data_IF_064858240510
#
_entry.id   IF_064858240510
#
_cell.length_a   1.000
_cell.length_b   1.000
_cell.length_c   1.000
_cell.angle_alpha   90.00
_cell.angle_beta   90.00
_cell.angle_gamma   90.00
#
_symmetry.space_group_name_H-M   'P 1'
#
loop_
_entity.id
_entity.type
_entity.pdbx_description
1 polymer ?
#
# COMPACT_ATOMS: atom_id res chain seq x y z
N UNK A 1 21.20 26.97 9.21
CA UNK A 1 21.23 26.32 8.15
C UNK A 1 19.51 25.95 7.82
N UNK A 2 19.02 26.98 6.81
CA UNK A 2 17.55 27.32 7.04
C UNK A 2 17.15 26.05 6.43
N UNK A 3 15.82 26.21 6.55
CA UNK A 3 14.45 25.31 5.96
C UNK A 3 14.49 25.32 4.74
N UNK A 4 14.83 24.23 3.86
CA UNK A 4 15.01 23.81 2.76
C UNK A 4 13.55 23.34 2.43
N UNK A 5 12.59 23.70 2.95
CA UNK A 5 11.39 23.15 2.35
C UNK A 5 11.13 23.92 1.37
N UNK A 6 10.86 22.71 0.26
CA UNK A 6 10.80 23.07 -1.19
C UNK A 6 9.01 23.55 -1.26
N UNK A 7 8.58 24.43 -1.39
CA UNK A 7 7.27 25.10 -0.87
C UNK A 7 6.63 24.51 -2.48
N UNK A 8 7.24 23.95 -3.41
CA UNK A 8 6.79 23.82 -4.93
C UNK A 8 7.04 22.65 -5.86
N UNK A 9 6.66 21.65 -4.63
CA UNK A 9 6.52 19.94 -5.15
C UNK A 9 5.12 20.27 -5.92
N UNK A 10 5.04 20.32 -7.25
CA UNK A 10 3.75 20.45 -8.21
C UNK A 10 2.80 19.35 -7.74
N UNK A 11 1.57 19.34 -7.60
CA UNK A 11 0.48 18.53 -7.24
C UNK A 11 1.29 17.15 -8.26
N UNK A 12 1.48 16.22 -8.13
CA UNK A 12 1.91 14.74 -8.88
C UNK A 12 0.65 14.34 -9.80
N UNK A 13 -0.34 15.49 -9.40
CA UNK A 13 -1.61 14.82 -9.91
C UNK A 13 -2.04 15.43 -11.28
N UNK A 14 -1.78 16.95 -11.47
CA UNK A 14 -2.01 17.27 -12.62
C UNK A 14 -1.30 17.21 -13.87
N UNK A 15 -0.58 16.10 -14.39
CA UNK A 15 -0.46 15.85 -15.99
C UNK A 15 -1.21 14.27 -15.88
N UNK A 16 -2.37 14.18 -16.35
CA UNK A 16 -3.12 13.25 -16.81
C UNK A 16 -2.59 12.61 -17.87
N UNK A 17 -1.46 11.35 -18.00
CA UNK A 17 -0.95 10.73 -19.30
C UNK A 17 -1.79 9.97 -20.07
N UNK A 18 -2.69 9.47 -19.37
CA UNK A 18 -3.63 8.19 -19.32
C UNK A 18 -3.15 6.85 -19.21
N UNK A 19 -1.61 6.42 -18.66
CA UNK A 19 -0.89 5.80 -18.91
C UNK A 19 -1.86 4.26 -18.16
N UNK A 20 -2.72 4.15 -17.91
CA UNK A 20 -3.58 3.36 -17.28
C UNK A 20 -5.17 3.58 -17.53
N UNK A 21 -5.09 4.01 -18.87
CA UNK A 21 -6.24 3.83 -19.28
C UNK A 21 -7.09 2.66 -19.47
N UNK A 22 -8.22 2.04 -19.75
CA UNK A 22 -8.57 0.91 -19.90
C UNK A 22 -8.11 0.14 -18.96
N UNK A 23 -7.53 0.71 -17.40
CA UNK A 23 -7.26 -0.38 -16.48
C UNK A 23 -8.21 -0.59 -15.38
N UNK A 24 -8.79 -1.62 -14.74
CA UNK A 24 -9.39 -1.80 -13.65
C UNK A 24 -8.52 -2.08 -12.41
N UNK A 25 -8.44 -0.98 -11.70
CA UNK A 25 -7.49 -1.51 -10.26
C UNK A 25 -8.42 -1.18 -8.97
N UNK A 26 -7.97 -2.06 -8.29
CA UNK A 26 -8.18 -2.92 -6.66
C UNK A 26 -7.67 -2.31 -5.68
N UNK A 27 -7.47 -0.84 -4.73
CA UNK A 27 -6.74 -0.50 -3.98
C UNK A 27 -7.29 -1.40 -2.49
N UNK A 28 -6.82 -1.77 -2.12
CA UNK A 28 -7.48 -2.41 -0.32
C UNK A 28 -6.80 -1.29 0.61
N UNK A 29 -7.38 -1.08 2.06
CA UNK A 29 -7.29 0.06 2.63
C UNK A 29 -7.10 1.20 1.77
N UNK A 30 -7.52 1.70 0.74
CA UNK A 30 -7.85 2.67 -0.15
C UNK A 30 -8.66 4.14 0.50
N UNK A 31 -9.08 3.60 1.78
CA UNK A 31 -10.19 5.08 1.94
C UNK A 31 -9.19 6.10 2.96
N UNK A 32 -7.71 6.05 2.83
CA UNK A 32 -7.07 7.07 3.77
C UNK A 32 -5.67 6.75 3.37
N UNK A 33 -4.26 7.35 3.83
CA UNK A 33 -2.83 7.61 3.66
C UNK A 33 -2.16 6.88 2.23
N UNK A 34 -1.82 6.02 2.47
CA UNK A 34 -0.50 4.94 1.12
C UNK A 34 -2.31 5.19 -0.21
N UNK A 35 -3.16 4.03 0.83
CA UNK A 35 -3.95 3.60 -0.57
C UNK A 35 -5.11 4.64 -1.35
N UNK A 36 -5.06 5.88 -0.47
CA UNK A 36 -5.86 6.60 -1.07
C UNK A 36 -5.04 7.53 -2.15
N UNK A 37 -3.64 7.63 -2.16
CA UNK A 37 -2.92 8.43 -2.53
C UNK A 37 -2.64 7.32 -3.66
N UNK A 38 -2.56 6.65 -3.99
CA UNK A 38 -2.50 5.36 -4.72
C UNK A 38 -3.44 5.41 -5.71
N UNK A 39 -4.78 5.41 -5.26
CA UNK A 39 -6.14 5.52 -5.66
C UNK A 39 -6.45 6.79 -6.84
N UNK A 40 -5.69 7.52 -5.74
CA UNK A 40 -6.18 9.23 -7.14
C UNK A 40 -4.63 9.24 -7.85
N UNK A 41 -3.64 8.71 -7.65
CA UNK A 41 -2.49 8.87 -8.56
C UNK A 41 -3.21 7.76 -10.11
N UNK A 42 -3.69 6.28 -9.66
CA UNK A 42 -3.96 5.64 -10.62
C UNK A 42 -5.48 6.18 -11.20
N UNK A 43 -6.15 6.69 -10.62
CA UNK A 43 -7.21 7.41 -11.56
C UNK A 43 -7.23 8.78 -12.35
N UNK A 44 -5.89 9.67 -11.85
CA UNK A 44 -5.66 10.64 -12.13
C UNK A 44 -4.66 10.45 -14.35
N UNK A 45 -4.24 8.97 -13.83
CA UNK A 45 -3.36 8.41 -15.43
C UNK A 45 -4.95 7.30 -15.91
N UNK A 46 -5.92 7.80 -15.66
CA UNK A 46 -7.26 6.79 -16.55
C UNK A 46 -7.37 5.91 -15.60
N UNK A 47 -7.02 5.08 -14.89
CA UNK A 47 -7.87 3.67 -14.22
C UNK A 47 -9.03 4.40 -13.78
N UNK A 48 -10.22 2.98 -13.90
CA UNK A 48 -11.33 3.04 -12.93
C UNK A 48 -10.64 1.73 -12.12
N UNK A 49 -11.47 2.77 -10.88
CA UNK A 49 -10.90 2.40 -9.42
C UNK A 49 -12.06 1.34 -8.93
N UNK A 50 -11.90 0.50 -8.08
CA UNK A 50 -12.39 -0.16 -6.84
C UNK A 50 -11.63 0.27 -5.47
N UNK A 51 -12.05 1.07 -4.83
CA UNK A 51 -11.39 1.31 -3.17
C UNK A 51 -11.96 0.42 -2.27
N UNK A 52 -11.09 -0.92 -1.75
CA UNK A 52 -11.88 -1.58 -0.98
C UNK A 52 -11.19 -1.06 0.75
N UNK A 53 -12.04 -0.96 1.72
CA UNK A 53 -11.95 -0.58 2.73
C UNK A 53 -13.12 -1.38 3.87
N UNK A 54 -12.81 -0.98 5.60
CA UNK A 54 -13.18 -1.68 6.27
C UNK A 54 -14.61 -0.64 6.54
N UNK A 55 -13.53 1.12 6.55
CA UNK A 55 -14.40 1.97 7.12
C UNK A 55 -14.97 2.73 5.55
N UNK A 56 -16.38 1.65 4.92
CA UNK A 56 -16.78 1.97 4.12
C UNK A 56 -17.29 3.73 3.60
N UNK A 57 -17.69 4.58 4.31
CA UNK A 57 -18.03 5.76 4.41
C UNK A 57 -16.63 6.49 4.18
N UNK A 58 -15.75 5.75 4.25
CA UNK A 58 -14.55 6.93 3.87
C UNK A 58 -14.04 6.62 2.95
N UNK A 59 -14.28 5.13 2.41
CA UNK A 59 -13.92 4.87 0.75
C UNK A 59 -14.81 5.38 0.14
N UNK A 60 -16.19 5.97 0.21
CA UNK A 60 -16.87 6.52 -0.56
C UNK A 60 -16.50 7.81 -0.69
N UNK A 61 -15.57 8.50 0.56
CA UNK A 61 -15.65 9.98 0.43
C UNK A 61 -14.65 10.14 -0.57
N UNK A 62 -13.64 9.10 -0.44
CA UNK A 62 -12.21 8.78 -1.65
C UNK A 62 -12.90 8.38 -3.34
N UNK A 63 -13.75 7.90 -2.99
CA UNK A 63 -14.69 7.67 -4.23
C UNK A 63 -15.08 9.10 -5.44
N UNK A 64 -16.30 9.73 -4.47
CA UNK A 64 -16.47 10.64 -4.68
C UNK A 64 -15.74 11.98 -5.36
N UNK A 65 -14.52 12.04 -4.21
CA UNK A 65 -13.54 13.03 -4.53
C UNK A 65 -13.21 12.63 -5.91
N UNK A 66 -12.36 11.05 -6.28
CA UNK A 66 -12.35 11.26 -7.92
C UNK A 66 -12.74 11.22 -9.07
N UNK A 67 -14.47 11.17 -8.75
CA UNK A 67 -15.35 11.52 -9.95
C UNK A 67 -15.16 12.43 -9.81
N UNK A 68 -15.47 13.83 -8.60
CA UNK A 68 -15.53 15.24 -8.71
C UNK A 68 -14.53 15.88 -9.49
N UNK A 69 -13.47 14.76 -9.38
CA UNK A 69 -12.38 14.92 -10.41
C UNK A 69 -12.11 14.57 -11.93
N UNK A 70 -12.67 14.16 -12.42
CA UNK A 70 -13.26 13.64 -13.82
C UNK A 70 -12.39 12.02 -13.67
N UNK A 71 -12.61 11.26 -12.67
CA UNK A 71 -12.30 10.01 -12.96
C UNK A 71 -13.66 8.61 -12.41
N UNK A 72 -13.18 7.89 -12.31
CA UNK A 72 -14.06 6.49 -12.16
C UNK A 72 -13.66 6.03 -11.30
N UNK A 73 -14.15 5.83 -10.40
CA UNK A 73 -14.20 5.01 -9.18
C UNK A 73 -15.55 4.86 -7.91
N UNK A 74 -15.29 3.50 -7.24
CA UNK A 74 -16.47 3.11 -6.76
C UNK A 74 -15.99 2.53 -5.40
N UNK A 75 -16.72 2.61 -4.13
CA UNK A 75 -16.27 2.08 -3.05
C UNK A 75 -16.74 0.68 -2.46
N UNK A 76 -16.08 -0.09 -1.80
CA UNK A 76 -16.60 -1.78 -1.28
C UNK A 76 -15.88 -1.88 -0.06
N UNK A 77 -16.53 -2.41 1.03
CA UNK A 77 -16.59 -2.79 1.94
C UNK A 77 -15.32 -4.13 1.90
N UNK A 78 -14.47 -4.11 2.86
CA UNK A 78 -13.43 -5.12 2.29
C UNK A 78 -12.96 -5.19 4.34
N UNK A 79 -13.37 -7.01 5.35
CA UNK A 79 -12.52 -6.84 6.22
C UNK A 79 -11.50 -8.04 6.09
N UNK A 80 -10.67 -7.78 5.71
CA UNK A 80 -9.60 -8.77 5.86
C UNK A 80 -9.04 -9.97 6.85
N UNK A 81 -10.35 -10.42 7.98
CA UNK A 81 -10.37 -10.68 8.53
C UNK A 81 -11.64 -12.03 8.90
N UNK A 82 -12.37 -11.12 7.53
CA UNK A 82 -13.02 -12.37 7.43
C UNK A 82 -13.24 -12.71 5.73
N UNK A 83 -13.30 -14.15 5.55
CA UNK A 83 -13.36 -14.71 4.57
C UNK A 83 -14.59 -14.37 4.05
N UNK A 84 -15.71 -14.54 4.23
CA UNK A 84 -16.65 -14.01 3.84
C UNK A 84 -17.11 -12.70 2.45
N UNK A 85 -16.38 -11.61 3.59
CA UNK A 85 -16.60 -10.49 3.06
C UNK A 85 -15.27 -9.99 2.36
N UNK A 86 -14.13 -11.13 2.09
CA UNK A 86 -13.23 -11.42 0.92
C UNK A 86 -14.10 -12.42 -0.29
N UNK A 87 -14.69 -12.91 -0.42
CA UNK A 87 -15.64 -13.45 -1.52
C UNK A 87 -17.31 -12.99 -1.99
N UNK A 88 -17.14 -11.97 -1.03
CA UNK A 88 -18.59 -11.16 -1.09
C UNK A 88 -17.71 -9.80 -1.91
N UNK A 89 -16.32 -8.97 -1.62
CA UNK A 89 -15.86 -8.34 -2.74
C UNK A 89 -15.62 -8.61 -3.63
N UNK A 90 -15.26 -10.11 -3.78
CA UNK A 90 -14.97 -10.91 -5.42
C UNK A 90 -15.68 -10.71 -6.23
N UNK A 91 -16.99 -11.37 -5.85
CA UNK A 91 -18.63 -11.27 -6.49
C UNK A 91 -18.72 -9.87 -6.70
N UNK A 92 -18.59 -8.92 -6.00
CA UNK A 92 -18.94 -7.94 -6.49
C UNK A 92 -18.19 -7.26 -7.49
N UNK A 93 -16.89 -7.19 -7.33
CA UNK A 93 -16.09 -6.96 -8.64
C UNK A 93 -16.20 -7.64 -9.53
N UNK A 94 -16.49 -8.94 -9.85
CA UNK A 94 -16.93 -9.45 -10.92
C UNK A 94 -18.24 -9.16 -11.48
N UNK A 95 -19.03 -8.75 -10.78
CA UNK A 95 -20.43 -8.24 -11.14
C UNK A 95 -20.02 -6.79 -11.82
N UNK A 96 -19.58 -5.73 -10.86
CA UNK A 96 -18.98 -4.65 -11.58
C UNK A 96 -18.06 -4.35 -12.62
N UNK A 97 -17.17 -5.38 -13.01
CA UNK A 97 -16.29 -5.17 -14.01
C UNK A 97 -15.61 -6.27 -14.98
N UNK A 98 -16.21 -7.39 -14.27
CA UNK A 98 -16.12 -9.06 -14.70
C UNK A 98 -14.08 -9.09 -15.28
N UNK A 99 -13.60 -8.18 -14.73
CA UNK A 99 -11.79 -8.31 -15.08
C UNK A 99 -11.09 -7.87 -13.75
N UNK A 100 -10.52 -7.41 -13.85
CA UNK A 100 -9.10 -6.88 -12.68
C UNK A 100 -7.74 -6.87 -13.33
N UNK A 101 -7.00 -5.62 -13.25
CA UNK A 101 -5.69 -5.65 -14.11
C UNK A 101 -4.69 -5.32 -13.14
N UNK A 102 -5.18 -4.84 -11.94
CA UNK A 102 -4.12 -4.00 -11.33
C UNK A 102 -4.89 -4.47 -9.85
N UNK A 103 -3.98 -5.46 -8.95
CA UNK A 103 -3.93 -5.06 -7.27
C UNK A 103 -3.31 -4.54 -6.35
N UNK A 104 -3.76 -3.76 -5.84
CA UNK A 104 -2.47 -3.11 -4.93
C UNK A 104 -3.21 -3.85 -3.38
N UNK A 105 -2.15 -4.71 -2.41
CA UNK A 105 -2.42 -5.16 -1.08
C UNK A 105 -2.11 -4.11 -0.60
N UNK A 106 -2.56 -3.38 0.31
CA UNK A 106 -1.89 -2.34 0.83
C UNK A 106 -2.89 -2.02 2.22
N UNK A 107 -4.11 -2.45 2.49
CA UNK A 107 -4.65 -2.99 4.24
C UNK A 107 -3.38 -3.83 4.63
N UNK A 108 -3.75 -3.22 6.29
CA UNK A 108 -2.29 -2.94 7.19
C UNK A 108 -3.06 -2.62 8.49
N UNK A 109 -2.81 -3.58 9.36
CA UNK A 109 -2.61 -2.89 10.72
C UNK A 109 -1.37 -2.55 11.37
N UNK A 110 -1.45 -1.55 12.37
CA UNK A 110 -0.07 -1.48 13.26
C UNK A 110 0.13 -2.14 14.24
N UNK A 111 1.23 -2.80 14.40
CA UNK A 111 2.20 -3.28 15.67
C UNK A 111 3.12 -2.48 16.41
N UNK A 112 2.96 -1.79 17.56
CA UNK A 112 3.97 -1.72 18.54
C UNK A 112 4.57 -2.36 19.72
N UNK A 113 3.93 -3.37 19.88
CA UNK A 113 3.27 -3.97 21.39
C UNK A 113 5.33 -4.57 21.71
N UNK A 114 5.21 -4.25 23.26
CA UNK A 114 6.30 -4.63 23.54
C UNK A 114 6.31 -6.24 23.98
N UNK A 115 7.98 -7.05 23.78
CA UNK A 115 7.79 -8.32 23.52
C UNK A 115 7.18 -8.83 24.71
N UNK A 116 7.27 -8.21 26.19
CA UNK A 116 7.08 -8.97 27.54
C UNK A 116 5.02 -8.34 27.91
N UNK A 117 4.78 -7.61 26.43
CA UNK A 117 3.12 -7.24 26.46
C UNK A 117 2.23 -8.08 25.14
N UNK A 118 3.48 -8.95 24.33
CA UNK A 118 2.46 -9.53 23.52
C UNK A 118 1.98 -10.35 23.43
N UNK A 119 0.52 -10.83 23.29
CA UNK A 119 -0.17 -11.90 23.32
C UNK A 119 0.10 -12.50 22.14
N UNK A 120 -0.18 -14.06 22.23
CA UNK A 120 -0.16 -14.47 21.23
C UNK A 120 -1.63 -14.34 20.22
N UNK A 121 -2.84 -14.01 20.65
CA UNK A 121 -3.74 -13.39 19.93
C UNK A 121 -3.96 -12.19 19.45
N UNK A 122 -2.92 -11.31 19.91
CA UNK A 122 -2.90 -10.11 19.58
C UNK A 122 -1.83 -10.49 17.97
N UNK A 123 -0.70 -11.43 18.13
CA UNK A 123 0.46 -11.56 16.97
C UNK A 123 -0.41 -12.32 16.13
N UNK A 124 -1.47 -12.79 16.31
CA UNK A 124 -2.14 -14.15 15.29
C UNK A 124 -3.46 -12.54 14.26
N UNK A 125 -3.70 -11.88 15.31
CA UNK A 125 -4.89 -10.59 14.52
C UNK A 125 -3.87 -10.11 13.45
N UNK A 126 -2.67 -9.45 13.73
CA UNK A 126 -1.64 -8.92 13.34
C UNK A 126 -1.20 -9.80 11.89
N UNK A 127 -0.58 -10.68 12.33
CA UNK A 127 -0.51 -11.62 10.87
C UNK A 127 -1.54 -12.18 10.37
N UNK A 128 -2.82 -12.58 10.66
CA UNK A 128 -4.10 -12.64 9.88
C UNK A 128 -4.41 -11.65 9.23
N UNK A 129 -4.79 -10.25 9.52
CA UNK A 129 -5.28 -9.14 9.03
C UNK A 129 -3.93 -8.63 7.71
N UNK A 130 -2.50 -8.85 8.22
CA UNK A 130 -1.20 -8.31 7.57
C UNK A 130 -0.80 -8.56 6.62
N UNK A 131 -0.54 -9.87 6.80
CA UNK A 131 -0.34 -11.05 5.73
C UNK A 131 -1.15 -11.92 5.25
N UNK A 132 -2.34 -12.86 6.19
CA UNK A 132 -3.15 -13.62 5.52
C UNK A 132 -4.18 -12.97 4.43
N UNK A 133 -4.65 -12.20 4.93
CA UNK A 133 -5.83 -11.09 4.34
C UNK A 133 -5.38 -10.60 2.88
N UNK A 134 -4.16 -10.62 2.92
CA UNK A 134 -3.61 -9.78 1.50
C UNK A 134 -3.21 -11.34 0.66
N UNK A 135 -2.65 -12.13 1.24
CA UNK A 135 -3.11 -13.52 0.70
C UNK A 135 -4.27 -13.99 -0.04
N UNK A 136 -5.14 -14.36 0.73
CA UNK A 136 -6.53 -14.28 0.60
C UNK A 136 -6.82 -13.80 -0.35
N UNK A 137 -7.05 -12.35 -0.21
CA UNK A 137 -7.52 -11.42 -1.46
C UNK A 137 -7.22 -11.63 -3.00
N UNK A 138 -5.95 -11.98 -2.76
CA UNK A 138 -5.16 -12.45 -3.83
C UNK A 138 -5.26 -13.74 -4.81
N UNK A 139 -5.61 -14.12 -3.66
CA UNK A 139 -6.44 -15.55 -4.16
C UNK A 139 -7.81 -15.77 -4.84
N UNK A 140 -8.59 -15.28 -3.61
CA UNK A 140 -9.93 -15.13 -4.23
C UNK A 140 -10.14 -14.22 -5.43
N UNK A 141 -9.17 -13.61 -6.35
CA UNK A 141 -9.30 -12.51 -7.03
C UNK A 141 -8.54 -12.64 -8.90
N UNK A 142 -7.86 -13.77 -7.96
CA UNK A 142 -6.85 -13.97 -9.15
C UNK A 142 -7.83 -14.46 -10.44
N UNK A 143 -9.21 -15.01 -10.14
CA UNK A 143 -9.35 -15.66 -11.49
C UNK A 143 -9.96 -14.09 -12.52
N UNK A 144 -10.19 -12.98 -11.52
CA UNK A 144 -10.67 -11.72 -12.40
C UNK A 144 -9.49 -11.49 -13.22
N UNK A 145 -8.01 -11.27 -12.46
CA UNK A 145 -6.97 -10.97 -12.55
C UNK A 145 -5.75 -11.39 -14.21
N UNK A 146 -6.83 -12.96 -14.05
CA UNK A 146 -6.30 -13.50 -15.33
C UNK A 146 -7.63 -13.48 -16.61
N UNK A 147 -8.90 -12.68 -16.30
CA UNK A 147 -9.52 -11.62 -17.23
C UNK A 147 -9.19 -10.91 -17.45
N UNK A 148 -8.14 -9.75 -17.05
CA UNK A 148 -7.41 -8.56 -17.38
C UNK A 148 -6.86 -8.63 -18.67
N UNK A 149 -6.79 -7.50 -19.04
CA UNK A 149 -5.85 -7.24 -20.32
C UNK A 149 -4.08 -7.32 -20.02
N UNK A 150 -3.39 -7.16 -21.24
CA UNK A 150 -1.68 -7.33 -21.07
C UNK A 150 -1.67 -6.58 -19.87
N UNK A 151 -0.74 -6.98 -18.98
CA UNK A 151 0.07 -6.18 -18.36
C UNK A 151 -0.42 -6.12 -16.71
N UNK A 152 -1.08 -7.22 -16.62
CA UNK A 152 -1.83 -7.74 -14.74
C UNK A 152 -0.63 -7.12 -13.96
N UNK A 153 -1.11 -6.86 -13.41
CA UNK A 153 0.21 -6.81 -11.59
C UNK A 153 -0.22 -6.44 -10.44
N UNK A 154 0.26 -7.55 -9.68
CA UNK A 154 -0.03 -7.40 -8.10
C UNK A 154 0.78 -6.61 -7.40
N UNK A 155 0.77 -5.59 -6.43
CA UNK A 155 2.03 -4.93 -5.75
C UNK A 155 1.53 -4.68 -4.52
N UNK A 156 1.95 -5.36 -3.68
CA UNK A 156 2.16 -5.36 -2.53
C UNK A 156 2.91 -4.42 -1.44
N UNK A 157 2.21 -3.63 -0.67
CA UNK A 157 3.16 -2.66 0.60
C UNK A 157 3.20 -3.33 1.59
N UNK A 158 5.03 -3.51 1.21
CA UNK A 158 5.50 -4.09 2.87
C UNK A 158 5.48 -3.22 3.49
N UNK A 159 7.06 -3.15 4.11
CA UNK A 159 7.70 -2.35 5.05
C UNK A 159 9.38 -2.61 4.88
N UNK A 160 9.47 -1.33 5.21
CA UNK A 160 11.00 -1.35 5.85
C UNK A 160 11.27 -2.77 6.53
N UNK A 161 10.43 -2.52 7.67
CA UNK A 161 10.31 -3.91 8.75
C UNK A 161 9.98 -5.25 8.82
N UNK A 162 10.14 -5.37 7.31
CA UNK A 162 9.43 -6.68 6.78
C UNK A 162 11.23 -7.34 6.27
N UNK A 163 12.34 -6.19 5.89
CA UNK A 163 13.42 -6.50 5.27
C UNK A 163 14.41 -6.39 6.63
N UNK A 164 14.42 -5.37 7.95
CA UNK A 164 15.17 -5.05 9.28
C UNK A 164 13.65 -5.42 10.48
N UNK A 165 14.74 -5.66 11.28
CA UNK A 165 14.60 -5.86 12.87
C UNK A 165 13.88 -4.67 13.02
N UNK A 166 12.77 -4.63 14.49
CA UNK A 166 12.41 -3.07 15.17
C UNK A 166 11.91 -3.71 16.20
N UNK A 167 12.27 -2.83 17.59
CA UNK A 167 11.93 -3.19 18.30
C UNK A 167 10.49 -2.73 18.42
N UNK A 168 9.86 -3.70 19.61
CA UNK A 168 8.18 -3.59 19.31
C UNK A 168 7.56 -4.07 18.36
N UNK A 169 8.35 -4.24 17.46
CA UNK A 169 7.32 -4.44 15.97
C UNK A 169 7.41 -5.82 15.44
N UNK A 170 7.85 -6.94 16.62
CA UNK A 170 7.79 -8.69 15.90
C UNK A 170 6.57 -8.90 14.96
N UNK A 171 5.32 -8.76 15.86
CA UNK A 171 4.08 -9.17 14.93
C UNK A 171 4.09 -8.60 13.70
N UNK A 172 4.46 -7.57 13.56
CA UNK A 172 3.98 -6.29 11.92
C UNK A 172 5.51 -6.71 11.28
N UNK A 173 6.42 -6.81 12.03
CA UNK A 173 7.85 -7.25 11.07
C UNK A 173 7.68 -8.68 10.49
N UNK A 174 7.13 -9.63 11.56
CA UNK A 174 6.88 -10.67 10.97
C UNK A 174 6.08 -10.99 9.24
N UNK A 175 4.75 -10.49 9.63
CA UNK A 175 3.98 -10.03 8.41
C UNK A 175 4.26 -9.57 7.59
N UNK A 176 4.87 -8.33 7.87
CA UNK A 176 5.62 -7.84 6.57
C UNK A 176 6.78 -8.27 5.87
N UNK A 177 7.20 -9.22 6.49
CA UNK A 177 8.63 -9.92 5.50
C UNK A 177 7.49 -11.65 5.28
N UNK A 178 7.07 -11.70 5.94
CA UNK A 178 5.70 -12.79 5.14
C UNK A 178 5.33 -12.01 3.86
N UNK A 179 5.41 -11.00 3.64
CA UNK A 179 4.79 -10.29 2.05
C UNK A 179 5.93 -9.89 1.41
N UNK A 180 6.99 -9.70 1.49
CA UNK A 180 8.22 -9.92 0.58
C UNK A 180 8.05 -11.06 0.45
N UNK A 181 8.28 -12.24 1.02
CA UNK A 181 8.75 -13.20 0.32
C UNK A 181 7.28 -13.81 -0.28
N UNK A 182 6.30 -13.55 0.43
CA UNK A 182 4.72 -14.31 -0.93
C UNK A 182 4.88 -13.47 -2.07
N UNK A 183 5.34 -12.28 -1.97
CA UNK A 183 5.63 -11.50 -3.35
C UNK A 183 6.73 -11.91 -3.97
N UNK A 184 7.82 -12.72 -3.59
CA UNK A 184 8.51 -13.37 -4.65
C UNK A 184 8.13 -14.58 -5.15
N UNK A 185 7.67 -15.45 -3.84
CA UNK A 185 7.14 -16.59 -4.48
C UNK A 185 5.74 -16.33 -5.80
N UNK A 186 4.74 -15.55 -5.20
CA UNK A 186 3.78 -15.31 -6.08
C UNK A 186 4.27 -15.03 -7.85
N UNK A 187 4.99 -13.95 -7.87
CA UNK A 187 6.19 -13.66 -9.06
C UNK A 187 6.58 -14.84 -9.45
N UNK A 188 6.85 -15.69 -8.97
CA UNK A 188 7.87 -17.29 -9.93
C UNK A 188 6.49 -18.19 -10.13
N UNK A 189 5.16 -18.11 -9.48
CA UNK A 189 4.11 -18.64 -9.79
C UNK A 189 3.40 -17.82 -11.34
N UNK A 190 3.19 -17.15 -10.73
CA UNK A 190 2.46 -15.49 -12.04
C UNK A 190 3.08 -15.65 -13.21
N UNK A 191 4.45 -15.97 -13.42
CA UNK A 191 5.58 -15.36 -14.40
C UNK A 191 5.24 -16.10 -15.59
N UNK A 192 4.60 -17.09 -16.05
CA UNK A 192 4.32 -17.67 -17.28
C UNK A 192 2.82 -17.78 -17.99
N UNK A 193 1.69 -17.02 -16.85
CA UNK A 193 1.17 -15.81 -17.09
C UNK A 193 1.13 -14.52 -17.64
N UNK A 194 1.74 -14.10 -17.29
CA UNK A 194 2.92 -12.60 -17.87
C UNK A 194 2.32 -10.98 -16.33
N UNK A 195 1.31 -11.98 -15.41
CA UNK A 195 1.39 -11.65 -14.12
C UNK A 195 3.01 -11.00 -13.46
N UNK A 196 2.72 -9.68 -13.54
CA UNK A 196 4.24 -9.19 -12.38
C UNK A 196 3.78 -9.05 -10.95
N UNK A 197 4.11 -9.47 -9.89
CA UNK A 197 4.11 -8.87 -8.91
C UNK A 197 5.71 -8.58 -8.01
N UNK A 198 5.13 -6.91 -7.63
CA UNK A 198 6.06 -6.80 -6.83
C UNK A 198 5.89 -6.34 -5.40
N UNK A 199 6.43 -5.30 -4.61
CA UNK A 199 6.27 -4.61 -3.52
C UNK A 199 7.23 -3.25 -3.05
N UNK A 200 6.59 -2.55 -2.77
CA UNK A 200 7.01 -1.39 -2.49
C UNK A 200 7.63 -1.62 -0.63
N UNK A 201 8.69 -1.42 0.11
CA UNK A 201 9.17 -1.43 1.36
C UNK A 201 8.90 0.28 1.71
N UNK A 202 7.70 0.96 2.13
CA UNK A 202 8.04 1.82 2.95
C UNK A 202 8.77 2.55 4.09
N UNK A 203 9.68 3.60 4.49
CA UNK A 203 9.99 3.64 5.50
C UNK A 203 8.88 4.63 6.48
N UNK A 204 9.71 5.55 7.16
CA UNK A 204 8.77 6.31 8.02
C UNK A 204 7.74 7.15 7.12
N UNK A 205 6.30 7.28 7.14
CA UNK A 205 5.55 7.49 6.22
C UNK A 205 4.01 8.47 7.03
N UNK A 206 4.03 9.78 7.02
CA UNK A 206 3.17 10.82 7.27
C UNK A 206 1.65 9.94 6.91
N UNK A 207 1.05 9.51 7.78
CA UNK A 207 -0.39 8.65 7.71
C UNK A 207 -0.95 8.78 8.92
N UNK A 208 -2.44 8.13 8.99
CA UNK A 208 -3.04 8.05 9.77
C UNK A 208 -2.83 7.22 10.65
N UNK A 209 -1.85 6.00 10.62
CA UNK A 209 -1.30 4.72 11.00
C UNK A 209 0.36 4.85 11.96
N UNK A 210 0.79 6.25 11.57
CA UNK A 210 1.85 6.99 13.09
C UNK A 210 1.00 8.37 13.65
N UNK A 211 -0.12 7.77 13.71
CA UNK A 211 -0.59 8.71 14.79
C UNK A 211 -0.55 7.70 16.11
N UNK A 212 -0.21 8.81 17.55
CA UNK A 212 0.36 8.05 18.77
C UNK A 212 -0.90 7.70 19.18
N UNK A 213 -1.00 6.15 19.62
CA UNK A 213 -1.93 5.61 20.88
C UNK A 213 -2.96 6.82 21.44
N UNK A 214 -2.63 7.16 22.14
CA UNK A 214 -2.87 8.10 23.10
C UNK A 214 -3.47 9.66 22.53
N UNK A 215 -3.51 9.47 20.89
CA UNK A 215 -4.53 10.51 20.07
C UNK A 215 -3.63 12.16 20.27
N UNK A 216 -2.24 12.15 21.38
CA UNK A 216 -1.59 13.48 21.68
C UNK A 216 -1.16 14.10 20.40
N UNK A 217 -0.90 13.08 18.94
CA UNK A 217 0.09 13.93 17.95
C UNK A 217 0.38 12.40 17.46
N UNK A 218 1.55 12.70 16.37
CA UNK A 218 2.00 12.14 15.44
C UNK A 218 3.72 11.81 15.54
N UNK A 219 3.64 10.21 15.25
CA UNK A 219 4.94 9.69 15.70
C UNK A 219 6.11 10.68 15.49
N UNK A 220 6.16 10.58 13.79
CA UNK A 220 7.17 11.97 13.48
C UNK A 220 7.35 13.25 13.69
N UNK A 221 6.71 13.75 14.28
CA UNK A 221 6.57 15.11 15.23
C UNK A 221 7.11 15.12 16.20
N UNK A 222 7.46 14.23 17.00
CA UNK A 222 7.54 13.92 18.61
C UNK A 222 9.23 13.93 18.57
N UNK A 223 9.89 14.75 19.68
CA UNK A 223 11.11 15.40 19.98
C UNK A 223 12.21 13.74 19.66
N UNK A 224 11.61 12.80 20.29
CA UNK A 224 12.27 11.25 20.41
C UNK A 224 12.68 11.07 18.82
N UNK A 225 11.76 11.56 17.76
CA UNK A 225 12.05 10.81 16.58
C UNK A 225 12.95 12.23 15.22
N UNK A 226 12.68 13.34 15.82
CA UNK A 226 13.74 14.34 15.66
C UNK A 226 15.41 14.18 16.01
N UNK A 227 15.28 14.19 17.21
CA UNK A 227 16.71 13.49 18.17
C UNK A 227 17.10 12.35 16.87
N UNK A 228 16.71 11.13 16.84
CA UNK A 228 16.91 10.11 16.80
C UNK A 228 17.08 10.09 14.98
N UNK A 229 16.22 10.60 14.35
CA UNK A 229 16.37 10.09 12.71
C UNK A 229 16.63 11.39 12.17
N UNK A 230 16.48 12.22 12.83
CA UNK A 230 16.99 13.85 11.71
C UNK A 230 18.07 14.54 12.20
N UNK A 231 18.14 14.79 13.68
CA UNK A 231 19.37 15.47 13.45
C UNK A 231 20.79 14.63 13.44
N UNK A 232 20.81 13.26 13.72
CA UNK A 232 22.03 12.43 13.82
C UNK A 232 21.84 12.11 12.17
N UNK A 233 21.00 12.72 11.22
CA UNK A 233 21.51 12.28 9.85
C UNK A 233 20.74 10.71 9.63
N UNK A 234 20.32 9.68 10.42
CA UNK A 234 20.04 8.51 10.52
C UNK A 234 18.74 8.54 9.21
N UNK A 235 18.20 9.86 8.73
CA UNK A 235 17.17 9.62 7.57
C UNK A 235 17.86 10.70 6.71
N UNK A 236 18.36 10.31 5.58
CA UNK A 236 19.38 10.93 4.66
C UNK A 236 18.42 11.79 4.13
N UNK A 237 16.90 12.37 3.87
CA UNK A 237 16.27 13.24 2.75
C UNK A 237 15.58 14.24 4.09
N UNK A 238 15.88 14.00 6.05
CA UNK A 238 15.71 14.85 6.30
C UNK A 238 14.57 15.00 6.72
N UNK A 239 13.40 14.18 6.44
CA UNK A 239 11.81 13.93 6.72
C UNK A 239 11.48 13.13 6.47
N UNK A 240 10.18 12.59 7.11
CA UNK A 240 9.76 11.49 7.33
C UNK A 240 8.82 11.86 5.50
N UNK A 241 8.30 11.05 4.77
CA UNK A 241 7.50 10.57 3.57
C UNK A 241 6.56 10.84 3.54
N UNK A 242 5.63 11.76 2.64
CA UNK A 242 4.28 11.53 2.72
C UNK A 242 3.20 10.32 1.61
N UNK A 243 2.61 10.28 1.75
CA UNK A 243 1.40 9.23 0.90
C UNK A 243 2.12 9.56 -0.69
N UNK A 244 1.98 10.63 -1.22
CA UNK A 244 2.51 10.82 -2.34
C UNK A 244 3.53 10.36 -2.94
N UNK A 245 4.56 10.29 -1.74
CA UNK A 245 5.88 9.58 -2.11
C UNK A 245 5.91 8.12 -2.71
N UNK A 246 5.19 7.66 -1.97
CA UNK A 246 4.74 6.09 -2.31
C UNK A 246 3.67 6.18 -4.28
N UNK A 247 2.70 6.80 -4.15
CA UNK A 247 2.27 6.55 -5.44
C UNK A 247 2.83 6.53 -6.58
N UNK A 248 4.09 7.16 -6.84
CA UNK A 248 4.70 7.46 -7.84
C UNK A 248 5.45 5.98 -8.54
N UNK A 249 6.36 5.39 -7.18
CA UNK A 249 6.87 3.85 -7.21
C UNK A 249 5.62 2.76 -7.52
N UNK A 250 4.48 2.75 -7.09
CA UNK A 250 3.44 2.30 -7.32
C UNK A 250 3.12 2.61 -8.56
N UNK A 251 2.95 3.54 -9.11
CA UNK A 251 2.76 3.85 -10.75
C UNK A 251 3.57 3.30 -11.49
N UNK A 252 4.64 3.47 -10.98
CA UNK A 252 5.94 2.66 -12.05
C UNK A 252 5.97 1.27 -12.00
N UNK A 253 5.78 0.28 -11.02
CA UNK A 253 5.46 -1.05 -10.78
C UNK A 253 3.96 -1.07 -11.53
N UNK A 254 2.84 -0.60 -11.55
CA UNK A 254 1.67 -1.12 -12.22
C UNK A 254 1.38 -0.65 -13.68
N UNK A 255 2.58 0.17 -14.02
CA UNK A 255 2.32 0.77 -15.36
C UNK A 255 3.33 0.03 -16.42
N UNK A 256 2.87 0.18 -17.71
CA UNK A 256 4.34 -0.68 -18.71
C UNK A 256 5.95 -0.17 -18.60
N UNK A 257 6.01 0.81 -17.76
CA UNK A 257 7.21 1.28 -17.76
C UNK A 257 7.86 0.32 -17.10
N UNK A 258 7.76 -1.00 -16.42
CA UNK A 258 8.02 -2.23 -15.07
C UNK A 258 7.48 -3.40 -15.93
N UNK A 259 7.18 -3.07 -17.47
CA UNK A 259 7.01 -4.93 -18.19
C UNK A 259 8.22 -5.33 -17.94
N UNK A 260 9.17 -5.38 -17.17
CA UNK A 260 10.19 -6.58 -17.16
C UNK A 260 10.87 -7.01 -15.68
N UNK A 261 10.00 -6.04 -14.80
CA UNK A 261 10.20 -6.16 -13.22
C UNK A 261 8.55 -6.78 -12.84
N UNK A 262 9.55 -8.14 -12.28
CA UNK A 262 8.54 -8.92 -11.57
C UNK A 262 9.46 -9.55 -10.44
N UNK A 263 8.76 -9.95 -9.02
CA UNK A 263 9.72 -9.97 -7.79
C UNK A 263 10.31 -9.39 -6.90
N UNK A 264 10.38 -7.78 -7.62
CA UNK A 264 11.59 -7.06 -7.12
C UNK A 264 10.76 -6.06 -5.41
N UNK A 265 11.39 -5.72 -4.72
CA UNK A 265 10.83 -4.90 -3.21
C UNK A 265 11.64 -3.81 -3.42
N UNK A 266 10.92 -2.71 -3.52
CA UNK A 266 11.95 -1.68 -4.15
C UNK A 266 11.63 -0.48 -2.84
N UNK A 267 12.68 -0.61 -1.62
CA UNK A 267 12.61 0.50 -0.41
C UNK A 267 12.66 1.49 -1.12
N UNK A 268 11.70 2.21 -0.09
CA UNK A 268 10.63 4.09 -0.57
C UNK A 268 10.80 4.96 0.95
N UNK A 269 11.93 5.22 1.46
CA UNK A 269 12.48 4.58 2.79
C UNK A 269 13.21 5.87 3.22
N UNK A 270 13.61 7.30 2.29
CA UNK A 270 14.12 8.33 2.52
C UNK A 270 15.53 7.99 2.66
N UNK A 271 16.12 7.15 2.34
CA UNK A 271 17.33 6.44 2.56
C UNK A 271 18.02 5.89 4.17
N UNK A 272 17.09 5.55 4.65
CA UNK A 272 16.86 4.89 6.31
C UNK A 272 17.77 4.05 6.03
N UNK A 273 17.63 2.91 5.69
CA UNK A 273 18.05 1.53 4.85
C UNK A 273 19.24 1.42 4.63
N UNK A 274 19.78 2.34 4.16
CA UNK A 274 21.16 2.64 3.10
C UNK A 274 22.13 3.30 3.94
N UNK A 275 22.21 3.64 5.60
CA UNK A 275 22.55 4.14 6.46
C UNK A 275 23.28 2.70 7.61
N UNK A 276 23.59 2.90 8.38
CA UNK A 276 24.59 2.26 9.60
C UNK A 276 23.50 2.15 10.88
#
# INVERSE_FOLDING_TARGET
MSDIVPSDIADPFTAASQRLADRVALVTGGAQGIGESIARRFAAEGATLAIADIDRARAEAVAEAIREAGGAARAFTLDLGDEGSVAALAHSLDAAYGRLDILVNNAAIPDGTAIDSLTIARYREVVDITLNGAILVTLALLPLLRQGGPGQTVLNIASIMGLRGARNGLAYSTAKGGIVNFTRALACDLAGEGIRVNAIAPGYIDTRMAMLADGSGHQHKTEWFREVYLKHGRLPLGRAGQAADIAGPAFFFCSDDSRYVTGQILLVDGGISATF
#
